data_IF_980619145477
#
_entry.id   IF_980619145477
#
_cell.length_a   1.000
_cell.length_b   1.000
_cell.length_c   1.000
_cell.angle_alpha   90.00
_cell.angle_beta   90.00
_cell.angle_gamma   90.00
#
_symmetry.space_group_name_H-M   'P 1'
#
loop_
_entity.id
_entity.type
_entity.pdbx_description
1 polymer ?
#
# COMPACT_ATOMS: atom_id res chain seq x y z
N UNK A 1 9.69 -0.35 -7.46
CA UNK A 1 8.01 -0.32 -7.72
C UNK A 1 7.23 0.63 -8.24
N UNK A 2 7.39 2.22 -7.68
CA UNK A 2 6.45 3.44 -8.38
C UNK A 2 7.04 3.38 -9.42
N UNK A 3 7.90 3.76 -10.10
CA UNK A 3 8.03 4.09 -11.88
C UNK A 3 7.13 2.45 -12.47
N UNK A 4 7.54 1.45 -12.01
CA UNK A 4 6.09 0.37 -12.79
C UNK A 4 4.91 0.68 -12.53
N UNK A 5 4.54 1.34 -11.38
CA UNK A 5 2.69 1.24 -11.15
C UNK A 5 2.38 2.79 -11.85
N UNK A 6 3.73 3.72 -11.33
CA UNK A 6 3.25 4.73 -13.07
C UNK A 6 2.96 4.63 -14.38
N UNK A 7 3.98 3.60 -14.80
CA UNK A 7 3.23 2.82 -16.12
C UNK A 7 2.20 2.25 -16.53
N UNK A 8 1.75 1.61 -15.35
CA UNK A 8 0.87 0.50 -15.42
C UNK A 8 -0.64 1.70 -15.22
N UNK A 9 -0.65 2.66 -14.65
CA UNK A 9 -1.63 3.92 -14.61
C UNK A 9 -1.97 4.03 -15.73
N UNK A 10 -1.15 4.36 -16.88
CA UNK A 10 -1.02 5.33 -17.97
C UNK A 10 -2.12 3.74 -18.65
N UNK A 11 -1.85 2.66 -18.51
CA UNK A 11 -2.73 1.62 -18.98
C UNK A 11 -3.78 1.52 -19.31
N UNK A 12 -4.54 2.39 -17.88
CA UNK A 12 -5.83 2.34 -17.24
C UNK A 12 -6.52 1.09 -17.23
N UNK A 13 -6.01 -0.30 -17.04
CA UNK A 13 -6.06 -1.61 -17.16
C UNK A 13 -6.45 -1.97 -15.41
N UNK A 14 -6.87 -2.54 -14.76
CA UNK A 14 -6.75 -3.26 -13.75
C UNK A 14 -5.26 -4.13 -12.93
N UNK A 15 -4.69 -3.36 -12.73
CA UNK A 15 -3.23 -4.25 -12.22
C UNK A 15 -3.28 -4.59 -10.92
N UNK A 16 -2.51 -6.15 -10.69
CA UNK A 16 -2.14 -6.31 -9.25
C UNK A 16 -0.95 -6.63 -9.13
N UNK A 17 -0.60 -7.42 -7.69
CA UNK A 17 1.04 -7.09 -7.70
C UNK A 17 0.93 -9.05 -7.45
N UNK A 18 1.61 -9.40 -7.52
CA UNK A 18 2.09 -11.16 -7.44
C UNK A 18 2.90 -10.94 -6.20
N UNK A 19 2.29 -11.71 -5.20
CA UNK A 19 2.81 -12.01 -3.85
C UNK A 19 4.63 -12.77 -3.86
N UNK A 20 5.58 -13.05 -3.08
CA UNK A 20 5.97 -13.91 -2.70
C UNK A 20 5.99 -15.10 -2.95
N UNK A 21 6.94 -15.54 -3.26
CA UNK A 21 7.29 -17.13 -3.42
C UNK A 21 7.00 -17.77 -1.86
N UNK A 22 7.33 -17.02 -1.18
CA UNK A 22 7.18 -17.43 0.54
C UNK A 22 5.70 -16.97 0.66
N UNK A 23 5.02 -16.14 0.50
CA UNK A 23 3.40 -16.09 0.57
C UNK A 23 2.33 -17.14 0.19
N UNK A 24 2.99 -17.43 -1.10
CA UNK A 24 2.04 -18.03 -1.94
C UNK A 24 1.83 -19.60 -1.78
N UNK A 25 3.48 -20.11 -0.64
CA UNK A 25 2.91 -21.49 -0.23
C UNK A 25 3.14 -22.55 -1.57
N UNK A 26 3.15 -23.95 -1.25
CA UNK A 26 3.24 -25.07 -2.09
C UNK A 26 2.06 -25.12 -3.44
N UNK A 27 0.46 -23.96 -3.03
CA UNK A 27 -0.03 -24.42 -4.31
C UNK A 27 -0.24 -23.58 -5.08
N UNK A 28 -0.11 -23.64 -6.08
CA UNK A 28 -0.23 -22.94 -7.36
C UNK A 28 -1.21 -22.14 -7.64
N UNK A 29 -0.80 -20.63 -7.91
CA UNK A 29 -1.22 -19.35 -7.61
C UNK A 29 -2.70 -19.58 -7.96
N UNK A 30 -3.52 -18.87 -7.44
CA UNK A 30 -4.43 -18.72 -7.95
C UNK A 30 -4.76 -17.19 -7.90
N UNK A 31 -5.78 -16.73 -8.88
CA UNK A 31 -5.96 -15.20 -9.08
C UNK A 31 -6.29 -14.42 -8.29
N UNK A 32 -7.39 -15.14 -7.32
CA UNK A 32 -7.28 -14.57 -6.33
C UNK A 32 -6.54 -14.42 -4.77
N UNK A 33 -4.93 -14.86 -4.74
CA UNK A 33 -4.18 -14.37 -4.53
C UNK A 33 -3.59 -13.10 -4.76
N UNK A 34 -3.79 -13.13 -6.07
CA UNK A 34 -2.55 -11.32 -6.37
C UNK A 34 -3.61 -10.13 -5.46
N UNK A 35 -2.40 -9.70 -5.35
CA UNK A 35 -2.92 -8.31 -4.11
C UNK A 35 -2.78 -6.62 -4.80
N UNK A 36 -3.88 -6.19 -4.16
CA UNK A 36 -4.03 -5.11 -4.83
C UNK A 36 -2.80 -3.78 -4.85
N UNK A 37 -2.40 -3.39 -5.63
CA UNK A 37 -1.11 -2.19 -5.44
C UNK A 37 -2.12 -1.27 -4.01
N UNK A 38 -1.49 -0.87 -3.18
CA UNK A 38 -1.82 -0.16 -2.09
C UNK A 38 -0.97 1.05 -2.33
N UNK A 39 -1.41 2.20 -1.46
CA UNK A 39 -0.04 3.27 -1.16
C UNK A 39 1.05 3.11 -0.48
N UNK A 40 1.18 2.10 0.54
CA UNK A 40 2.56 1.74 1.23
C UNK A 40 3.63 1.25 -0.37
N UNK A 41 2.92 1.12 -1.09
CA UNK A 41 3.98 0.43 -1.86
C UNK A 41 4.17 1.25 -3.48
N UNK A 42 3.95 2.65 -3.10
CA UNK A 42 4.27 3.72 -3.91
C UNK A 42 5.33 4.71 -3.21
N UNK A 43 5.19 4.81 -1.77
CA UNK A 43 5.72 5.58 -0.38
C UNK A 43 7.26 5.09 -0.55
N UNK A 44 7.69 4.54 -1.49
CA UNK A 44 8.90 3.42 -1.14
C UNK A 44 10.09 3.67 -0.18
N UNK A 45 9.49 3.59 1.23
CA UNK A 45 9.92 3.31 2.26
C UNK A 45 9.19 2.18 2.85
N UNK A 46 9.99 1.40 3.81
CA UNK A 46 9.05 0.48 4.47
C UNK A 46 7.75 0.61 4.67
N UNK A 47 6.65 0.04 5.41
CA UNK A 47 5.68 0.24 5.68
C UNK A 47 6.01 0.53 7.43
N UNK A 48 5.44 1.50 8.01
CA UNK A 48 5.09 1.98 9.51
C UNK A 48 4.27 1.60 10.14
N UNK A 49 4.41 0.83 11.02
CA UNK A 49 3.33 0.23 12.23
C UNK A 49 2.70 1.37 12.64
N UNK A 50 1.59 1.99 12.55
CA UNK A 50 1.26 2.77 13.47
C UNK A 50 0.02 2.50 14.46
N UNK A 51 0.30 2.77 15.84
CA UNK A 51 -0.81 2.64 16.79
C UNK A 51 -2.14 3.48 16.50
N UNK A 52 -3.19 3.07 15.81
CA UNK A 52 -4.01 3.77 15.66
C UNK A 52 -5.26 4.74 16.21
N UNK A 53 -5.33 3.68 17.45
CA UNK A 53 -6.12 4.30 18.92
C UNK A 53 -5.41 5.33 19.99
N UNK A 54 -3.85 5.31 19.73
CA UNK A 54 -2.91 6.69 20.40
C UNK A 54 -3.31 8.09 19.51
N UNK A 55 -2.87 7.73 17.87
CA UNK A 55 -2.85 8.54 17.37
C UNK A 55 -4.72 9.22 17.45
N UNK A 56 -5.32 8.58 17.07
CA UNK A 56 -7.06 8.93 17.67
C UNK A 56 -7.20 9.96 18.96
N UNK A 57 -6.59 9.32 19.86
CA UNK A 57 -7.09 9.28 21.13
C UNK A 57 -6.19 11.04 21.35
N UNK A 58 -5.00 11.39 20.55
CA UNK A 58 -4.32 12.74 20.43
C UNK A 58 -4.47 13.69 19.59
N UNK A 59 -5.45 13.19 18.71
CA UNK A 59 -5.79 14.21 17.41
C UNK A 59 -7.83 14.55 16.95
N UNK A 60 -7.64 13.58 17.82
CA UNK A 60 -9.46 14.14 18.17
C UNK A 60 -10.21 15.52 18.50
N UNK A 61 -10.62 16.35 17.80
CA UNK A 61 -11.18 17.70 18.27
C UNK A 61 -9.84 18.27 18.02
N UNK A 62 -8.62 18.22 17.35
CA UNK A 62 -8.18 19.61 17.02
C UNK A 62 -7.72 19.58 15.67
N UNK A 63 -7.30 21.33 15.76
CA UNK A 63 -6.99 21.07 13.98
C UNK A 63 -6.13 21.30 13.88
N UNK A 64 -5.51 20.30 12.65
CA UNK A 64 -3.82 20.02 12.57
C UNK A 64 -3.69 20.38 10.99
N UNK A 65 -2.75 21.03 10.64
CA UNK A 65 -2.28 22.01 9.32
C UNK A 65 -1.02 21.04 9.40
N UNK A 66 -1.21 20.48 8.46
CA UNK A 66 0.14 19.58 7.43
C UNK A 66 1.03 20.93 6.30
N UNK A 67 1.99 20.51 6.41
CA UNK A 67 3.09 21.38 5.57
C UNK A 67 4.06 20.71 5.11
N UNK A 68 3.30 19.19 4.92
CA UNK A 68 4.43 18.20 3.94
C UNK A 68 3.57 16.78 3.54
N UNK A 69 2.71 16.75 2.58
CA UNK A 69 2.38 15.30 3.20
C UNK A 69 2.69 14.58 2.14
N UNK A 70 3.65 14.54 1.20
CA UNK A 70 4.63 14.17 0.23
C UNK A 70 5.13 13.12 1.20
#
# INVERSE_FOLDING_TARGET
MQHIVEVCEISEIDFRTLPTLQDLGSQATKIGDLKKVVIDDLLGREPVSLEWESIRAGLVGKRVMITGGG
#
